data_IF_485231527987
#
_entry.id   IF_485231527987
#
_cell.length_a   1.000
_cell.length_b   1.000
_cell.length_c   1.000
_cell.angle_alpha   90.00
_cell.angle_beta   90.00
_cell.angle_gamma   90.00
#
_symmetry.space_group_name_H-M   'P 1'
#
loop_
_entity.id
_entity.type
_entity.pdbx_description
1 polymer ?
#
# COMPACT_ATOMS: atom_id res chain seq x y z
N UNK A 1 -49.52 15.83 -36.15
CA UNK A 1 -48.97 16.64 -34.84
C UNK A 1 -47.81 16.83 -34.55
N UNK A 2 -47.47 18.19 -34.87
CA UNK A 2 -46.24 18.46 -33.88
C UNK A 2 -45.97 17.61 -32.52
N UNK A 3 -44.60 17.06 -32.30
CA UNK A 3 -44.12 16.45 -30.83
C UNK A 3 -43.91 17.66 -30.45
N UNK A 4 -45.04 18.92 -29.32
CA UNK A 4 -44.56 20.07 -28.75
C UNK A 4 -43.60 19.80 -27.52
N UNK A 5 -43.22 18.48 -27.31
CA UNK A 5 -42.40 18.40 -26.07
C UNK A 5 -41.25 17.87 -26.33
N UNK A 6 -40.67 17.06 -27.74
CA UNK A 6 -39.62 16.25 -27.71
C UNK A 6 -38.57 16.80 -27.33
N UNK A 7 -37.89 18.19 -27.14
CA UNK A 7 -36.88 19.01 -26.70
C UNK A 7 -36.72 19.42 -25.70
N UNK A 8 -38.16 19.34 -24.72
CA UNK A 8 -38.00 20.09 -23.72
C UNK A 8 -37.24 19.27 -22.18
N UNK A 9 -36.91 19.89 -21.68
CA UNK A 9 -36.01 19.16 -20.50
C UNK A 9 -36.72 19.76 -19.11
N UNK A 10 -37.49 19.01 -18.77
CA UNK A 10 -38.74 19.59 -17.42
C UNK A 10 -37.92 20.06 -16.19
N UNK A 11 -38.08 20.85 -15.19
CA UNK A 11 -37.36 21.07 -14.27
C UNK A 11 -37.07 19.85 -13.12
N UNK A 12 -35.82 19.79 -12.85
CA UNK A 12 -35.25 18.84 -11.90
C UNK A 12 -35.54 17.40 -12.83
N UNK A 13 -35.56 17.43 -13.94
CA UNK A 13 -35.29 15.95 -15.18
C UNK A 13 -34.34 15.16 -14.73
N UNK A 14 -33.02 15.78 -14.08
CA UNK A 14 -32.23 15.14 -13.93
C UNK A 14 -31.56 14.88 -12.11
N UNK A 15 -31.77 16.03 -11.25
CA UNK A 15 -31.68 16.07 -10.19
C UNK A 15 -33.11 16.81 -9.30
N UNK A 16 -33.21 16.32 -8.63
CA UNK A 16 -34.28 17.14 -7.03
C UNK A 16 -33.26 17.96 -6.52
N UNK A 17 -33.89 19.46 -6.03
CA UNK A 17 -33.86 19.73 -4.95
C UNK A 17 -34.24 19.39 -3.49
N UNK A 18 -32.88 19.25 -2.66
CA UNK A 18 -33.01 18.84 -1.36
C UNK A 18 -32.37 17.36 -1.03
N UNK A 19 -32.13 16.41 -2.28
CA UNK A 19 -31.62 15.10 -2.38
C UNK A 19 -30.07 15.03 -2.45
N UNK A 20 -29.30 14.55 -1.33
CA UNK A 20 -27.62 14.86 -1.41
C UNK A 20 -26.81 14.51 -2.41
N UNK A 21 -26.47 15.08 -3.67
CA UNK A 21 -25.65 15.17 -4.67
C UNK A 21 -24.65 14.23 -4.87
N UNK A 22 -23.76 13.73 -4.13
CA UNK A 22 -22.49 13.16 -3.47
C UNK A 22 -22.76 12.55 -2.06
N UNK A 23 -22.30 10.94 -2.10
CA UNK A 23 -22.23 11.00 -0.47
C UNK A 23 -20.79 11.15 -0.10
N UNK A 24 -21.50 11.64 1.40
CA UNK A 24 -20.21 11.27 2.16
C UNK A 24 -18.77 10.35 2.01
N UNK A 25 -17.78 10.27 2.02
CA UNK A 25 -16.59 9.45 1.59
C UNK A 25 -16.68 8.91 0.01
N UNK A 26 -17.45 9.84 -1.06
CA UNK A 26 -17.22 9.87 -2.15
C UNK A 26 -15.48 10.18 -3.00
N UNK A 27 -14.50 9.75 -3.70
CA UNK A 27 -13.74 10.12 -4.19
C UNK A 27 -13.70 11.06 -5.15
N UNK A 28 -13.60 12.37 -5.01
CA UNK A 28 -13.66 13.40 -5.58
C UNK A 28 -12.85 13.35 -7.12
N UNK A 29 -13.59 13.21 -8.24
CA UNK A 29 -12.79 12.73 -9.55
C UNK A 29 -13.15 14.17 -10.68
N UNK A 30 -13.08 14.09 -12.08
CA UNK A 30 -13.15 15.33 -12.84
C UNK A 30 -14.79 15.31 -12.58
N UNK A 31 -15.78 14.04 -12.81
CA UNK A 31 -16.87 14.68 -12.81
C UNK A 31 -17.77 14.82 -11.86
N UNK A 32 -17.37 14.44 -10.70
CA UNK A 32 -17.56 14.50 -9.23
C UNK A 32 -17.35 16.45 -8.67
N UNK A 33 -16.65 16.96 -9.02
CA UNK A 33 -15.73 18.18 -8.97
C UNK A 33 -16.78 18.86 -10.21
N UNK A 34 -17.03 18.18 -11.40
CA UNK A 34 -17.92 19.51 -12.67
C UNK A 34 -19.72 19.27 -11.86
N UNK A 35 -19.81 18.18 -11.25
CA UNK A 35 -21.36 18.00 -10.30
C UNK A 35 -21.16 19.25 -9.47
N UNK A 36 -20.70 19.35 -8.61
CA UNK A 36 -20.22 20.51 -7.43
C UNK A 36 -20.24 21.64 -8.20
N UNK A 37 -19.27 21.65 -9.31
CA UNK A 37 -19.40 23.29 -9.63
C UNK A 37 -20.68 24.08 -10.45
N UNK A 38 -21.23 22.83 -11.18
CA UNK A 38 -22.56 23.12 -11.63
C UNK A 38 -24.23 23.57 -10.63
N UNK A 39 -23.64 22.94 -9.72
CA UNK A 39 -24.20 23.06 -8.09
C UNK A 39 -23.88 24.39 -7.67
N UNK A 40 -23.07 25.08 -7.86
CA UNK A 40 -22.42 26.54 -7.36
C UNK A 40 -21.94 25.77 -6.05
N UNK A 41 -21.64 24.52 -5.38
CA UNK A 41 -20.75 24.74 -5.05
C UNK A 41 -19.21 24.75 -4.48
N UNK A 42 -19.34 26.22 -4.19
CA UNK A 42 -17.67 26.69 -4.16
C UNK A 42 -16.91 26.41 -3.02
N UNK A 43 -17.04 25.62 -2.08
CA UNK A 43 -16.25 24.42 -0.79
C UNK A 43 -17.22 23.71 -0.59
N UNK A 44 -16.21 22.81 -0.53
CA UNK A 44 -16.50 21.55 0.30
C UNK A 44 -15.84 21.18 1.29
N UNK A 45 -16.51 20.47 2.58
CA UNK A 45 -15.55 19.73 3.46
C UNK A 45 -15.23 18.30 3.37
N UNK A 46 -13.77 18.04 3.46
CA UNK A 46 -13.70 17.05 2.90
C UNK A 46 -12.14 16.46 4.32
N UNK A 47 -12.02 14.70 4.06
CA UNK A 47 -11.68 14.31 5.28
C UNK A 47 -10.24 15.20 4.68
N UNK A 48 -9.07 15.88 5.36
CA UNK A 48 -7.73 15.48 5.46
C UNK A 48 -6.45 14.65 4.79
N UNK A 49 -5.51 14.71 4.53
CA UNK A 49 -4.63 13.57 3.95
C UNK A 49 -4.28 12.80 5.34
N UNK A 50 -3.89 11.84 5.30
CA UNK A 50 -3.00 10.93 6.20
C UNK A 50 -1.97 11.15 6.30
N UNK A 51 -0.92 11.94 7.63
CA UNK A 51 0.36 12.39 7.51
C UNK A 51 0.57 10.91 7.97
N UNK A 52 1.52 10.21 7.26
CA UNK A 52 2.79 9.05 7.53
C UNK A 52 3.92 8.96 7.78
N UNK A 53 4.76 9.03 8.81
CA UNK A 53 5.82 8.95 9.19
C UNK A 53 7.02 7.79 8.70
N UNK A 54 7.92 7.95 7.79
CA UNK A 54 8.64 7.06 7.42
C UNK A 54 10.10 6.92 8.01
N UNK A 55 10.51 5.82 9.04
CA UNK A 55 11.87 5.76 9.74
C UNK A 55 12.50 4.74 9.07
N UNK A 56 13.60 4.64 9.08
CA UNK A 56 14.36 3.18 8.74
C UNK A 56 15.50 2.90 9.56
N UNK A 57 15.64 1.52 10.08
CA UNK A 57 16.82 1.32 10.71
C UNK A 57 17.69 0.29 9.78
N UNK A 58 19.15 -0.10 10.61
CA UNK A 58 19.67 -1.03 10.19
C UNK A 58 21.64 0.52 10.11
N UNK A 59 22.51 -0.37 10.59
CA UNK A 59 24.00 0.18 10.61
C UNK A 59 24.46 -0.02 9.14
N UNK A 60 23.88 -1.01 8.21
CA UNK A 60 24.14 -0.76 6.97
C UNK A 60 23.68 0.52 5.95
N UNK A 61 23.10 1.11 6.27
CA UNK A 61 22.28 1.94 5.77
C UNK A 61 22.77 3.05 5.39
N UNK A 62 22.67 4.00 4.47
CA UNK A 62 23.41 4.63 4.02
C UNK A 62 22.22 5.92 3.35
N UNK A 63 22.28 7.34 3.40
CA UNK A 63 21.35 7.73 2.40
C UNK A 63 22.16 8.43 0.98
N UNK A 64 21.44 8.44 0.22
CA UNK A 64 21.43 8.35 -1.27
C UNK A 64 22.99 9.13 -2.15
N UNK A 65 23.31 10.59 -1.33
CA UNK A 65 23.92 11.84 -1.48
C UNK A 65 25.86 10.96 -1.02
N UNK A 66 25.59 10.06 0.23
CA UNK A 66 26.67 9.73 0.40
C UNK A 66 27.59 8.27 -0.05
N UNK A 67 28.95 7.87 -0.41
CA UNK A 67 29.39 7.58 -0.43
C UNK A 67 29.46 5.77 -0.15
N UNK A 68 29.22 4.94 -0.97
CA UNK A 68 29.30 3.70 0.08
C UNK A 68 30.47 3.35 0.45
N UNK A 69 30.65 2.51 1.43
CA UNK A 69 31.23 1.81 2.17
C UNK A 69 31.82 0.58 2.18
N UNK A 70 32.21 -0.31 2.15
CA UNK A 70 32.08 -2.12 2.08
C UNK A 70 31.00 -2.21 3.55
N UNK A 71 30.13 -2.98 2.61
CA UNK A 71 29.21 -3.57 3.68
C UNK A 71 27.60 -2.55 3.98
N UNK A 72 27.76 -1.29 3.16
CA UNK A 72 26.62 -0.86 3.41
C UNK A 72 26.06 -0.82 2.58
N UNK A 73 24.48 -0.19 2.07
CA UNK A 73 23.49 -0.56 1.34
C UNK A 73 22.86 0.95 1.52
N UNK A 74 22.26 1.65 0.23
CA UNK A 74 21.64 2.97 0.02
C UNK A 74 20.47 2.23 1.09
N UNK A 75 19.48 3.24 1.66
CA UNK A 75 18.00 3.00 2.13
C UNK A 75 17.02 3.59 1.32
N UNK A 76 17.19 2.21 0.25
CA UNK A 76 15.69 2.31 -1.01
C UNK A 76 14.39 2.64 -0.60
N UNK A 77 14.46 2.13 0.62
CA UNK A 77 12.64 1.87 1.03
C UNK A 77 11.95 3.06 1.34
N UNK A 78 12.75 3.61 2.14
CA UNK A 78 12.07 5.18 2.07
C UNK A 78 11.71 5.76 1.43
N UNK A 79 12.12 5.81 -0.21
CA UNK A 79 11.77 6.78 -1.29
C UNK A 79 10.85 5.63 -1.85
N UNK A 80 10.98 4.82 -2.16
CA UNK A 80 10.03 3.48 -2.62
C UNK A 80 8.29 3.87 -1.53
N UNK A 81 8.59 3.85 -0.24
CA UNK A 81 7.39 3.76 0.13
C UNK A 81 6.83 5.62 0.53
N UNK A 82 7.44 6.57 0.12
CA UNK A 82 7.61 8.02 -0.05
C UNK A 82 6.19 7.88 -1.03
N UNK A 83 6.56 7.12 -2.38
CA UNK A 83 6.10 7.62 -3.29
C UNK A 83 5.14 6.84 -3.36
N UNK A 84 4.49 5.70 -2.96
CA UNK A 84 3.31 4.71 -2.85
C UNK A 84 2.88 5.41 -1.57
N UNK A 85 2.53 6.18 -0.34
CA UNK A 85 2.25 6.97 0.23
C UNK A 85 1.08 8.23 -0.34
N UNK A 86 2.39 8.90 -0.95
CA UNK A 86 1.66 9.76 -2.16
C UNK A 86 0.40 9.41 -2.89
N UNK A 87 1.07 8.36 -3.67
CA UNK A 87 0.03 7.70 -4.40
C UNK A 87 -1.69 7.29 -4.10
N UNK A 88 -1.50 6.59 -2.51
CA UNK A 88 -2.51 6.48 -2.09
C UNK A 88 -2.89 7.41 -1.30
N UNK A 89 -2.52 8.91 -1.94
CA UNK A 89 -3.58 9.77 -1.29
C UNK A 89 -3.01 10.89 0.04
N UNK A 90 -1.84 10.21 0.80
CA UNK A 90 -1.20 10.60 2.01
C UNK A 90 -0.37 11.46 2.26
N UNK A 91 0.47 12.31 3.20
CA UNK A 91 0.99 12.79 3.32
C UNK A 91 2.64 12.08 4.28
N UNK A 92 3.91 11.73 2.49
CA UNK A 92 4.70 11.16 3.61
C UNK A 92 5.65 12.09 4.51
N UNK A 93 6.27 11.88 5.38
CA UNK A 93 7.27 12.90 6.18
C UNK A 93 8.40 11.86 6.08
N UNK A 94 9.39 12.16 5.49
CA UNK A 94 10.76 11.17 5.64
C UNK A 94 11.30 11.86 6.99
N UNK A 95 11.60 10.46 8.13
CA UNK A 95 12.43 10.80 8.95
C UNK A 95 13.80 10.70 8.73
N UNK A 96 14.09 9.67 8.07
CA UNK A 96 15.40 9.09 7.98
C UNK A 96 15.89 7.63 8.50
N UNK A 97 17.23 7.69 8.48
CA UNK A 97 17.92 6.46 8.97
C UNK A 97 18.36 6.81 10.10
N UNK A 98 17.55 6.07 11.55
CA UNK A 98 17.78 6.00 12.75
C UNK A 98 19.07 5.50 13.15
N UNK A 99 19.54 5.71 14.09
CA UNK A 99 20.70 5.10 14.33
C UNK A 99 19.92 3.55 15.32
N UNK A 100 20.47 2.61 14.83
CA UNK A 100 20.15 0.91 15.57
C UNK A 100 20.25 1.40 17.05
N UNK A 101 19.64 2.03 17.85
CA UNK A 101 19.96 1.96 19.30
C UNK A 101 18.68 2.41 19.78
N UNK A 102 18.20 1.45 20.97
CA UNK A 102 16.86 1.48 21.55
C UNK A 102 16.30 3.05 21.74
N UNK A 103 17.06 3.55 22.24
CA UNK A 103 16.58 5.06 22.76
C UNK A 103 16.59 6.04 21.96
N UNK A 104 17.60 6.16 20.66
CA UNK A 104 17.33 6.54 19.28
C UNK A 104 15.70 6.24 18.54
N UNK A 105 15.39 4.74 18.60
CA UNK A 105 14.43 4.30 17.96
C UNK A 105 12.66 4.60 18.96
N UNK A 106 13.36 4.52 19.96
CA UNK A 106 11.95 5.44 21.04
C UNK A 106 11.83 6.28 20.74
N UNK A 107 12.67 7.54 20.85
CA UNK A 107 12.45 8.77 20.66
C UNK A 107 12.04 9.49 19.42
N UNK A 108 12.68 8.58 18.18
CA UNK A 108 12.15 9.05 16.80
C UNK A 108 10.50 8.66 16.81
N UNK A 109 9.91 7.59 17.52
CA UNK A 109 8.90 6.69 17.61
C UNK A 109 7.92 7.94 17.74
N UNK A 110 8.45 8.16 19.65
CA UNK A 110 7.86 9.29 20.66
C UNK A 110 7.28 10.57 19.38
N UNK A 111 8.53 11.24 19.04
CA UNK A 111 7.67 12.10 18.07
C UNK A 111 7.36 12.21 16.71
N UNK A 112 7.39 11.01 16.38
CA UNK A 112 6.42 10.63 15.28
C UNK A 112 5.38 10.45 15.63
N UNK A 113 4.90 10.24 16.76
CA UNK A 113 3.39 9.69 17.12
C UNK A 113 2.63 11.35 17.35
N UNK A 114 3.39 12.48 17.86
CA UNK A 114 2.56 13.68 17.79
C UNK A 114 2.42 14.10 16.34
N UNK A 115 3.22 13.72 15.32
CA UNK A 115 2.94 15.06 13.96
C UNK A 115 2.63 13.62 13.16
N UNK A 116 2.08 12.53 13.37
CA UNK A 116 1.70 11.81 12.10
C UNK A 116 0.56 10.73 12.35
N UNK A 117 -0.46 10.37 11.97
CA UNK A 117 -1.60 9.77 12.15
C UNK A 117 -1.32 7.84 11.76
N UNK A 118 0.14 8.03 10.85
CA UNK A 118 0.58 6.52 10.65
C UNK A 118 2.04 6.37 10.84
N UNK A 119 2.67 5.68 11.42
CA UNK A 119 3.97 5.42 11.57
C UNK A 119 4.17 4.33 10.63
N UNK A 120 5.66 4.39 9.94
CA UNK A 120 5.97 3.09 8.90
C UNK A 120 7.29 2.90 9.80
N UNK A 121 8.10 1.92 9.92
CA UNK A 121 9.38 1.63 10.07
C UNK A 121 9.72 0.58 8.63
N UNK A 122 11.22 0.44 8.55
CA UNK A 122 11.36 -0.45 7.41
C UNK A 122 13.03 -0.99 7.87
N UNK A 123 13.54 -2.12 8.31
CA UNK A 123 14.59 -1.96 8.33
C UNK A 123 14.43 -2.61 10.13
N UNK A 124 15.46 -3.04 10.99
CA UNK A 124 15.59 -3.51 12.61
C UNK A 124 15.18 -4.56 12.65
N UNK A 125 14.31 -5.47 11.78
CA UNK A 125 13.20 -6.86 12.14
C UNK A 125 13.89 -8.03 11.84
N UNK A 126 15.40 -7.80 12.28
CA UNK A 126 15.70 -9.42 11.97
C UNK A 126 15.27 -10.02 13.37
N UNK A 127 15.56 -11.60 13.59
CA UNK A 127 15.06 -12.52 14.44
C UNK A 127 15.31 -11.77 15.89
N UNK A 128 16.73 -11.00 16.19
CA UNK A 128 17.06 -10.59 17.42
C UNK A 128 16.42 -8.94 17.64
N UNK A 129 15.86 -7.94 16.45
CA UNK A 129 16.00 -6.80 16.66
C UNK A 129 13.86 -6.80 17.00
N UNK A 130 13.38 -7.64 16.92
CA UNK A 130 11.75 -8.13 16.69
C UNK A 130 11.40 -7.52 18.48
N UNK A 131 12.14 -7.96 19.33
CA UNK A 131 12.37 -7.68 20.97
C UNK A 131 12.35 -6.81 21.43
N UNK A 132 13.41 -5.85 20.45
CA UNK A 132 13.82 -4.63 21.06
C UNK A 132 12.55 -3.37 20.24
N UNK A 133 11.68 -3.65 19.32
CA UNK A 133 10.47 -2.94 19.15
C UNK A 133 9.65 -3.24 19.72
N UNK A 134 9.35 -4.15 20.21
CA UNK A 134 8.04 -4.69 20.86
C UNK A 134 8.12 -4.12 22.57
N UNK A 135 9.08 -3.90 22.98
CA UNK A 135 9.38 -3.29 24.11
C UNK A 135 9.64 -2.08 24.09
N UNK A 136 9.96 -1.09 23.09
CA UNK A 136 9.58 0.40 22.96
C UNK A 136 8.90 0.61 22.65
N UNK A 137 7.78 -0.30 21.86
CA UNK A 137 6.33 -0.23 21.69
C UNK A 137 5.50 -0.05 23.07
N UNK A 138 5.69 -0.90 23.94
CA UNK A 138 5.22 -1.60 25.27
C UNK A 138 5.52 -0.08 26.42
N UNK A 139 6.94 0.37 26.15
CA UNK A 139 7.06 1.70 26.88
C UNK A 139 6.18 2.87 26.39
N UNK A 140 5.76 3.10 25.04
CA UNK A 140 5.70 3.98 24.57
C UNK A 140 3.69 3.65 24.69
N UNK A 141 3.02 2.57 25.22
CA UNK A 141 2.09 2.38 25.78
C UNK A 141 0.70 1.85 24.43
N UNK A 142 2.10 1.72 23.58
CA UNK A 142 1.47 0.88 22.44
C UNK A 142 0.82 -0.86 22.79
N UNK A 143 -0.53 -0.79 21.95
CA UNK A 143 -1.02 -2.24 21.69
C UNK A 143 -0.82 -2.74 20.53
N UNK A 144 0.19 -4.22 20.54
CA UNK A 144 0.48 -4.45 19.86
C UNK A 144 -0.50 -5.68 19.34
N UNK A 145 -1.12 -5.43 18.22
CA UNK A 145 -2.06 -6.64 17.64
C UNK A 145 -1.77 -7.50 16.38
N UNK A 146 -0.56 -7.57 15.99
CA UNK A 146 0.54 -8.50 15.11
C UNK A 146 1.43 -8.29 15.10
N UNK A 147 2.06 -9.65 14.86
CA UNK A 147 3.96 -9.69 15.32
C UNK A 147 4.03 -10.04 13.56
N UNK A 148 3.49 -11.47 13.68
CA UNK A 148 3.41 -11.88 12.05
C UNK A 148 2.71 -12.12 11.01
N UNK A 149 2.64 -12.33 9.91
CA UNK A 149 2.12 -12.56 9.04
C UNK A 149 2.27 -13.85 8.08
N UNK A 150 1.18 -15.11 7.99
CA UNK A 150 1.78 -16.35 7.22
C UNK A 150 1.54 -15.63 5.95
N UNK A 151 2.46 -14.73 5.22
CA UNK A 151 3.16 -14.60 3.89
C UNK A 151 4.19 -14.69 3.40
N UNK A 152 4.29 -14.46 2.05
CA UNK A 152 5.74 -14.84 1.36
C UNK A 152 5.91 -13.99 -0.09
N UNK A 153 6.48 -13.17 0.29
CA UNK A 153 7.55 -12.59 1.17
C UNK A 153 6.65 -11.23 1.89
N UNK A 154 7.85 -11.38 2.98
CA UNK A 154 7.01 -10.41 4.01
C UNK A 154 6.37 -10.81 5.25
N UNK A 155 6.32 -11.93 5.97
CA UNK A 155 6.16 -12.83 6.78
C UNK A 155 6.02 -12.26 8.16
N UNK A 156 7.91 -11.10 8.44
CA UNK A 156 7.69 -10.19 9.49
C UNK A 156 6.84 -9.22 9.56
N UNK A 157 5.83 -8.71 9.95
CA UNK A 157 4.70 -7.62 10.19
C UNK A 157 4.54 -7.00 11.55
N UNK A 158 4.74 -6.06 11.73
CA UNK A 158 4.50 -5.48 13.17
C UNK A 158 3.11 -4.28 12.82
N UNK A 159 1.86 -4.75 13.50
CA UNK A 159 1.07 -3.97 13.98
C UNK A 159 0.47 -3.61 14.77
N UNK A 160 0.85 -2.08 15.40
CA UNK A 160 0.13 -1.87 16.55
C UNK A 160 -0.58 -0.24 16.09
N UNK A 161 -1.02 -0.33 17.70
CA UNK A 161 -2.05 1.23 18.00
C UNK A 161 -1.14 1.88 19.16
N UNK A 162 -1.11 3.40 19.31
CA UNK A 162 -0.60 3.97 20.45
C UNK A 162 -1.65 5.39 20.50
N UNK A 163 -2.16 5.33 21.38
CA UNK A 163 -3.13 6.18 21.19
C UNK A 163 -4.14 6.24 19.76
N UNK A 164 -3.75 7.17 19.05
CA UNK A 164 -4.92 7.82 17.67
C UNK A 164 -3.39 6.67 16.98
N UNK A 165 -2.57 6.51 17.28
CA UNK A 165 -1.42 6.64 15.87
C UNK A 165 -1.23 5.12 15.73
N UNK A 166 -1.14 4.60 14.27
CA UNK A 166 -0.87 3.30 13.67
C UNK A 166 0.32 3.44 13.33
N UNK A 167 1.21 1.91 13.92
CA UNK A 167 2.79 1.49 13.70
C UNK A 167 2.37 0.49 12.58
N UNK A 168 3.24 0.24 11.73
CA UNK A 168 3.43 -0.75 11.11
C UNK A 168 5.08 -0.86 10.81
N UNK A 169 5.51 -2.32 11.37
CA UNK A 169 7.14 -2.48 11.00
C UNK A 169 6.84 -3.00 10.19
N UNK A 170 7.53 -2.84 9.21
CA UNK A 170 7.79 -3.25 7.90
C UNK A 170 9.13 -4.15 7.87
N UNK A 171 9.42 -5.34 6.70
CA UNK A 171 10.36 -5.94 6.98
C UNK A 171 11.57 -4.96 6.41
N UNK A 172 13.14 -4.89 6.85
CA UNK A 172 14.39 -4.63 5.56
C UNK A 172 14.19 -4.88 4.45
N UNK A 173 13.70 -5.88 3.97
CA UNK A 173 13.82 -6.44 2.36
C UNK A 173 13.25 -5.79 1.43
N UNK A 174 13.19 -5.09 0.84
CA UNK A 174 12.79 -4.30 -0.09
C UNK A 174 11.61 -4.94 -1.11
N UNK A 175 11.89 -5.80 -1.68
CA UNK A 175 10.04 -6.68 -2.29
C UNK A 175 9.41 -7.10 -0.82
N UNK A 176 9.94 -7.38 0.49
CA UNK A 176 8.87 -7.75 1.51
C UNK A 176 7.90 -6.44 2.05
N UNK A 177 8.91 -5.20 2.07
CA UNK A 177 8.31 -4.41 2.64
C UNK A 177 7.00 -3.31 1.18
N UNK A 178 7.50 -3.27 0.39
CA UNK A 178 6.18 -3.12 -1.20
C UNK A 178 5.34 -4.13 -0.77
N UNK A 179 5.79 -5.47 -0.74
CA UNK A 179 4.35 -6.44 -0.72
C UNK A 179 3.26 -6.28 1.06
N UNK A 180 3.77 -5.89 1.97
CA UNK A 180 3.25 -5.49 2.73
C UNK A 180 2.68 -4.24 2.67
N UNK A 181 3.29 -3.13 2.18
CA UNK A 181 2.30 -2.21 2.08
C UNK A 181 1.11 -1.99 0.97
N UNK A 182 1.62 -3.18 0.15
CA UNK A 182 0.39 -3.24 -0.54
C UNK A 182 -1.12 -3.69 -0.35
N UNK A 183 -0.10 -4.52 0.46
CA UNK A 183 -1.42 -5.92 1.30
C UNK A 183 -2.22 -5.67 2.82
N UNK A 184 -1.33 -4.47 2.91
CA UNK A 184 -1.90 -4.13 4.80
C UNK A 184 -1.98 -2.39 4.98
N UNK A 185 -0.66 -1.52 4.26
CA UNK A 185 -1.11 -1.05 4.96
C UNK A 185 -1.97 0.44 3.82
N UNK A 186 -1.96 -0.33 2.64
CA UNK A 186 -2.59 1.14 1.78
C UNK A 186 -4.43 0.91 1.92
N UNK A 187 -4.39 -0.42 2.31
CA UNK A 187 -6.05 -0.22 2.57
C UNK A 187 -6.19 0.22 4.04
N UNK A 188 -5.50 -0.07 4.98
CA UNK A 188 -5.31 1.01 6.43
C UNK A 188 -5.57 2.59 5.91
N UNK A 189 -4.65 2.88 4.87
CA UNK A 189 -4.51 4.21 4.34
C UNK A 189 -6.03 4.75 3.41
N UNK A 190 -6.62 4.25 2.90
CA UNK A 190 -7.64 4.22 1.94
C UNK A 190 -8.80 4.48 2.99
N UNK A 191 -9.09 3.54 4.02
CA UNK A 191 -9.75 3.67 5.08
C UNK A 191 -9.83 4.64 6.05
N UNK A 192 -8.17 5.68 6.48
CA UNK A 192 -8.25 6.80 7.42
C UNK A 192 -8.62 7.98 6.38
N UNK A 193 -8.62 7.73 5.34
CA UNK A 193 -8.74 8.84 4.11
C UNK A 193 -10.40 8.89 4.15
N UNK A 194 -10.71 8.63 4.70
CA UNK A 194 -12.46 8.31 4.82
C UNK A 194 -13.12 8.04 3.13
N UNK A 195 -12.65 7.55 2.57
CA UNK A 195 -13.12 6.52 1.85
C UNK A 195 -14.27 5.42 2.05
N UNK A 196 -15.32 5.35 0.86
CA UNK A 196 -16.02 4.47 1.49
C UNK A 196 -15.54 3.03 0.96
N UNK A 197 -16.04 2.22 1.77
CA UNK A 197 -15.89 0.52 1.74
C UNK A 197 -16.35 0.73 -0.38
N UNK A 198 -15.31 -0.65 -0.78
CA UNK A 198 -14.79 -1.09 -0.30
C UNK A 198 -13.21 -0.91 0.05
N UNK A 199 -12.42 -0.92 1.28
CA UNK A 199 -11.24 0.02 1.11
C UNK A 199 -9.91 -1.45 0.89
N UNK A 200 -10.48 -2.58 0.53
CA UNK A 200 -9.97 -3.73 0.75
C UNK A 200 -9.16 -3.36 -0.70
N UNK A 201 -7.60 -4.52 -0.98
CA UNK A 201 -7.04 -4.20 -1.95
C UNK A 201 -7.63 -4.94 -3.27
N UNK A 202 -7.43 -4.69 -4.44
CA UNK A 202 -7.57 -4.91 -5.70
C UNK A 202 -7.12 -6.02 -6.35
N UNK A 203 -8.39 -7.58 -6.47
CA UNK A 203 -7.92 -8.42 -6.64
C UNK A 203 -8.94 -8.78 -7.67
N UNK A 204 -8.20 -8.87 -8.65
CA UNK A 204 -8.92 -10.06 -10.18
C UNK A 204 -8.50 -11.27 -10.65
N UNK A 205 -8.96 -11.77 -11.01
CA UNK A 205 -8.99 -13.06 -11.69
C UNK A 205 -8.17 -12.99 -13.08
N UNK A 206 -6.58 -13.81 -13.13
CA UNK A 206 -5.79 -13.99 -14.47
C UNK A 206 -5.79 -15.16 -15.06
N UNK A 207 -4.92 -15.34 -15.84
CA UNK A 207 -4.81 -17.03 -16.75
C UNK A 207 -3.38 -16.33 -16.17
N UNK A 208 -2.42 -17.27 -15.91
CA UNK A 208 -0.86 -17.37 -15.56
C UNK A 208 -0.38 -17.60 -16.53
N UNK A 209 0.64 -17.14 -17.30
CA UNK A 209 1.74 -17.67 -18.84
C UNK A 209 2.61 -18.58 -18.06
N UNK A 210 3.01 -19.15 -16.66
CA UNK A 210 3.49 -19.47 -16.73
C UNK A 210 3.82 -20.60 -15.12
N UNK A 211 3.93 -21.68 -15.42
CA UNK A 211 3.83 -22.56 -13.94
C UNK A 211 4.38 -21.57 -12.38
N UNK A 212 3.91 -21.12 -11.35
CA UNK A 212 3.76 -20.61 -10.40
C UNK A 212 4.18 -21.15 -9.31
N UNK A 213 4.82 -21.19 -8.36
CA UNK A 213 5.68 -22.31 -7.37
C UNK A 213 5.70 -21.73 -5.89
N UNK A 214 5.20 -22.33 -4.97
CA UNK A 214 5.30 -22.36 -3.56
C UNK A 214 5.80 -23.26 -2.77
N UNK A 215 6.30 -22.90 -1.40
CA UNK A 215 6.70 -23.94 -0.71
C UNK A 215 5.34 -24.71 0.00
N UNK A 216 4.27 -24.14 0.04
CA UNK A 216 2.73 -24.38 0.33
C UNK A 216 2.41 -24.00 1.76
N UNK A 217 3.65 -23.34 2.57
CA UNK A 217 3.58 -22.97 3.61
C UNK A 217 3.07 -21.93 4.26
N UNK A 218 2.65 -20.87 3.42
CA UNK A 218 2.39 -19.46 3.49
C UNK A 218 1.84 -19.16 2.34
N UNK A 219 1.13 -17.93 2.07
CA UNK A 219 0.60 -17.17 1.35
C UNK A 219 1.21 -16.67 0.42
N UNK A 220 1.79 -16.89 -1.02
CA UNK A 220 2.77 -16.65 -1.78
C UNK A 220 2.71 -15.76 -2.89
N UNK A 221 3.29 -14.42 -2.56
CA UNK A 221 3.08 -13.54 -3.64
C UNK A 221 4.12 -13.69 -4.71
N UNK A 222 3.92 -13.64 -6.25
CA UNK A 222 5.13 -13.86 -7.53
C UNK A 222 4.51 -12.42 -7.63
N UNK A 223 6.05 -11.54 -7.75
CA UNK A 223 5.60 -10.24 -8.67
C UNK A 223 5.84 -10.71 -10.36
N UNK A 224 4.99 -9.76 -11.01
CA UNK A 224 5.35 -9.77 -12.38
C UNK A 224 4.08 -8.53 -13.04
N UNK A 225 3.63 -9.12 -14.31
CA UNK A 225 3.02 -7.87 -15.00
C UNK A 225 1.45 -8.64 -15.26
N UNK A 226 0.47 -7.67 -14.94
CA UNK A 226 -0.46 -8.22 -15.34
C UNK A 226 -1.15 -7.72 -16.94
N UNK A 227 -1.48 -8.16 -17.79
CA UNK A 227 -2.11 -7.93 -19.17
C UNK A 227 -3.33 -8.08 -19.03
N UNK A 228 -4.49 -7.11 -20.29
CA UNK A 228 -5.68 -6.89 -20.14
C UNK A 228 -5.66 -7.31 -22.18
N UNK A 229 -6.02 -8.72 -22.48
CA UNK A 229 -5.57 -9.21 -23.63
C UNK A 229 -7.28 -9.85 -24.55
N UNK A 230 -7.69 -9.19 -25.20
CA UNK A 230 -9.40 -9.40 -26.01
C UNK A 230 -9.87 -9.33 -24.55
N UNK A 231 -9.93 -8.74 -23.60
CA UNK A 231 -11.15 -8.65 -22.26
C UNK A 231 -10.53 -9.89 -21.53
N UNK A 232 -9.52 -10.09 -21.64
CA UNK A 232 -8.73 -11.18 -20.13
C UNK A 232 -7.72 -10.78 -20.01
N UNK A 233 -7.84 -10.92 -18.59
CA UNK A 233 -6.58 -10.56 -17.62
C UNK A 233 -5.96 -11.91 -18.04
N UNK A 234 -4.25 -11.17 -18.19
CA UNK A 234 -3.18 -12.10 -18.28
C UNK A 234 -2.23 -12.21 -17.10
N UNK A 235 -1.17 -12.71 -16.49
CA UNK A 235 -0.34 -12.41 -15.41
C UNK A 235 0.61 -13.55 -15.74
N UNK A 236 2.21 -12.34 -16.18
CA UNK A 236 3.10 -12.29 -16.50
C UNK A 236 4.28 -12.57 -15.68
N UNK A 237 5.39 -13.60 -15.29
CA UNK A 237 5.69 -13.35 -13.90
C UNK A 237 7.07 -12.09 -14.06
N UNK A 238 7.80 -11.34 -13.36
CA UNK A 238 8.66 -10.78 -13.75
C UNK A 238 9.78 -11.45 -14.14
N UNK A 239 10.76 -11.28 -14.84
CA UNK A 239 12.28 -11.64 -15.33
C UNK A 239 13.06 -11.49 -14.08
N UNK A 240 13.95 -12.65 -13.82
CA UNK A 240 15.18 -12.90 -13.14
C UNK A 240 14.73 -13.64 -11.71
N UNK A 241 15.02 -13.33 -10.80
CA UNK A 241 15.00 -13.81 -9.30
C UNK A 241 14.33 -13.36 -8.44
N UNK A 242 13.12 -14.68 -8.05
CA UNK A 242 11.95 -14.33 -7.12
C UNK A 242 12.92 -13.90 -5.39
N UNK A 243 13.53 -13.25 -5.91
CA UNK A 243 14.63 -12.99 -3.98
C UNK A 243 14.11 -11.75 -3.61
N UNK A 244 13.70 -11.42 -2.33
CA UNK A 244 12.67 -10.61 -1.68
C UNK A 244 13.79 -9.50 -1.49
N UNK A 245 15.25 -9.26 -1.34
CA UNK A 245 16.25 -8.54 -1.80
C UNK A 245 16.48 -8.01 -3.46
N UNK A 246 15.78 -8.43 -4.17
CA UNK A 246 16.19 -7.71 -5.64
C UNK A 246 15.22 -7.19 -6.10
N UNK A 247 15.58 -5.80 -5.75
CA UNK A 247 14.63 -4.64 -6.15
C UNK A 247 14.69 -4.17 -7.29
N UNK A 248 15.62 -4.64 -8.47
CA UNK A 248 15.65 -4.19 -10.11
C UNK A 248 14.59 -5.17 -10.43
N UNK A 249 13.86 -5.96 -10.15
CA UNK A 249 12.95 -7.19 -10.72
C UNK A 249 11.49 -6.60 -10.19
N UNK A 250 11.47 -5.89 -9.80
CA UNK A 250 10.39 -4.98 -9.08
C UNK A 250 9.60 -4.05 -10.54
N UNK A 251 10.97 -3.47 -10.83
CA UNK A 251 10.56 -2.89 -12.02
C UNK A 251 9.38 -2.72 -13.24
N UNK A 252 8.63 -2.21 -12.87
CA UNK A 252 7.28 -2.14 -13.78
C UNK A 252 6.35 -3.40 -13.31
N UNK A 253 6.42 -3.96 -12.35
CA UNK A 253 5.21 -4.76 -11.46
C UNK A 253 3.92 -3.76 -11.50
N UNK A 254 3.11 -4.92 -11.54
CA UNK A 254 1.52 -4.25 -11.88
C UNK A 254 0.78 -5.49 -11.19
N UNK A 255 1.00 -6.18 -10.54
CA UNK A 255 0.46 -7.66 -10.05
C UNK A 255 1.03 -8.65 -9.52
N UNK A 256 0.80 -8.97 -8.42
CA UNK A 256 1.08 -9.69 -7.53
C UNK A 256 0.29 -11.21 -7.67
N UNK A 257 0.73 -12.47 -7.86
CA UNK A 257 -0.16 -13.65 -8.56
C UNK A 257 0.34 -13.75 -6.47
N UNK A 258 -1.35 -14.34 -6.19
CA UNK A 258 -1.34 -15.06 -5.17
C UNK A 258 -1.45 -16.89 -4.81
N UNK A 259 -0.49 -17.02 -4.55
CA UNK A 259 -0.92 -18.64 -4.67
C UNK A 259 -0.67 -18.97 -3.35
N UNK A 260 -2.17 -19.72 -2.30
CA UNK A 260 -2.76 -19.63 -1.53
C UNK A 260 -2.21 -20.72 -0.60
N UNK A 261 -1.78 -20.97 0.96
CA UNK A 261 -1.87 -21.86 1.84
C UNK A 261 -1.93 -22.98 1.02
N UNK A 262 -1.29 -24.56 1.65
CA UNK A 262 -1.30 -25.41 0.98
C UNK A 262 -1.12 -25.85 -0.56
N UNK A 263 -1.02 -24.94 -1.29
CA UNK A 263 -0.43 -24.96 -2.99
C UNK A 263 0.63 -24.70 -2.79
N UNK A 264 1.72 -25.72 -3.81
CA UNK A 264 2.98 -25.52 -4.14
C UNK A 264 3.13 -25.30 -5.03
N UNK A 265 1.94 -25.44 -6.52
CA UNK A 265 1.99 -24.94 -7.77
C UNK A 265 0.69 -24.50 -8.58
N UNK A 266 0.63 -23.79 -9.25
CA UNK A 266 -0.14 -23.49 -9.98
C UNK A 266 0.67 -23.63 -11.65
N UNK A 267 -0.09 -24.45 -12.38
CA UNK A 267 0.33 -24.38 -13.65
C UNK A 267 -0.04 -23.88 -14.45
N UNK A 268 0.68 -23.20 -15.93
CA UNK A 268 0.81 -22.46 -17.05
C UNK A 268 -1.28 -22.60 -17.38
N UNK A 269 -1.42 -21.64 -17.91
CA UNK A 269 -2.62 -21.29 -18.13
C UNK A 269 -3.73 -21.62 -17.30
N UNK A 270 -3.64 -21.74 -15.84
CA UNK A 270 -4.85 -22.23 -15.01
C UNK A 270 -4.86 -20.39 -14.34
N UNK A 271 -6.22 -20.66 -14.12
CA UNK A 271 -6.71 -19.19 -13.23
C UNK A 271 -5.85 -18.97 -11.64
N UNK A 272 -5.54 -17.70 -11.70
CA UNK A 272 -4.76 -16.91 -9.94
C UNK A 272 -5.71 -16.10 -10.13
N UNK A 273 -5.58 -16.18 -8.77
CA UNK A 273 -5.56 -14.71 -8.07
C UNK A 273 -4.45 -13.45 -8.00
N UNK A 274 -5.02 -12.23 -8.47
CA UNK A 274 -3.40 -11.31 -8.54
C UNK A 274 -4.04 -9.96 -7.75
N UNK A 275 -3.44 -9.57 -7.16
CA UNK A 275 -3.02 -8.55 -6.29
C UNK A 275 -3.04 -7.15 -7.13
N UNK A 276 -3.67 -6.18 -7.85
CA UNK A 276 -3.12 -5.62 -8.40
C UNK A 276 -2.60 -4.46 -8.10
N UNK A 277 -1.21 -3.79 -7.84
CA UNK A 277 -0.86 -3.12 -7.69
C UNK A 277 0.17 -1.94 -8.71
N UNK A 278 -0.38 -1.59 -9.54
CA UNK A 278 -0.63 -0.87 -10.92
C UNK A 278 -1.26 -0.89 -11.99
N UNK A 279 -0.95 -0.05 -12.87
CA UNK A 279 -1.62 -0.14 -14.32
C UNK A 279 -1.86 -1.23 -14.99
N UNK A 280 -2.57 -1.59 -15.00
CA UNK A 280 -2.65 -2.49 -16.18
C UNK A 280 -2.31 -2.92 -17.24
N UNK A 281 -1.71 -3.42 -17.92
CA UNK A 281 -0.54 -3.18 -19.45
C UNK A 281 -2.28 -4.02 -20.43
N UNK A 282 -2.19 -3.20 -21.42
CA UNK A 282 -2.58 -3.39 -22.40
C UNK A 282 -2.71 -2.75 -23.62
N UNK A 283 -2.38 -3.69 -25.32
CA UNK A 283 -2.55 -2.42 -26.36
C UNK A 283 -3.64 -1.38 -26.71
#
# INVERSE_FOLDING_TARGET
AAKHEAFVRHRASYYQAGAPLLAAGTRLQASEIAVLAAAQCDHVTVYRRPRVAILSTGSELVTIDQPLQPGQIVDSNQYALAALIAQAGAEPIRLGIVPDEPEALKAAIAAAMQSADVIISSGGVSVGDYDYVETILADLNATIHIRAVAIKPGKPLTVATASSTLYFGLPGNPVSALVTFWRFVQPALRKLSGLASPWGPTIVSAKTRHPLKSDGKRETYVWGRLHLIAGQYEFEVAGGSQISGNLINLTGTTGLAIIPVGQTEIAAEATVQVLQVGSVLGN
#
